data_IF_634961764654
#
_entry.id   IF_634961764654
#
_cell.length_a   1.000
_cell.length_b   1.000
_cell.length_c   1.000
_cell.angle_alpha   90.00
_cell.angle_beta   90.00
_cell.angle_gamma   90.00
#
_symmetry.space_group_name_H-M   'P 1'
#
loop_
_entity.id
_entity.type
_entity.pdbx_description
1 polymer ?
#
# COMPACT_ATOMS: atom_id res chain seq x y z
N UNK A 1 -44.71 36.31 -38.56
CA UNK A 1 -44.11 34.97 -38.90
C UNK A 1 -42.33 35.34 -38.02
N UNK A 2 -42.70 35.35 -37.16
CA UNK A 2 -41.10 35.15 -36.34
C UNK A 2 -40.12 33.93 -36.46
N UNK A 3 -39.57 33.70 -37.34
CA UNK A 3 -38.04 32.86 -36.97
C UNK A 3 -37.12 33.27 -36.00
N UNK A 4 -37.08 32.23 -34.95
CA UNK A 4 -36.36 32.69 -33.87
C UNK A 4 -34.83 31.70 -34.36
N UNK A 5 -33.37 32.54 -33.94
CA UNK A 5 -32.60 31.44 -34.35
C UNK A 5 -32.30 30.23 -33.61
N UNK A 6 -32.24 29.53 -33.91
CA UNK A 6 -31.87 27.84 -33.35
C UNK A 6 -30.20 28.41 -32.78
N UNK A 7 -29.49 28.84 -31.95
CA UNK A 7 -28.28 28.94 -31.85
C UNK A 7 -27.98 27.32 -30.43
N UNK A 8 -27.72 26.68 -31.49
CA UNK A 8 -27.03 25.01 -31.54
C UNK A 8 -25.80 25.61 -30.80
N UNK A 9 -25.91 25.74 -29.30
CA UNK A 9 -24.78 25.69 -28.50
C UNK A 9 -24.12 24.29 -28.38
N UNK A 10 -23.06 24.44 -28.91
CA UNK A 10 -21.88 23.21 -28.90
C UNK A 10 -21.23 23.11 -27.54
N UNK A 11 -21.70 22.25 -26.88
CA UNK A 11 -21.30 22.34 -25.49
C UNK A 11 -19.86 21.29 -25.72
N UNK A 12 -18.56 21.97 -25.68
CA UNK A 12 -17.80 20.93 -26.10
C UNK A 12 -17.36 20.18 -24.57
N UNK A 13 -17.85 19.27 -24.19
CA UNK A 13 -17.21 18.51 -23.22
C UNK A 13 -16.07 18.43 -23.10
N UNK A 14 -15.32 18.95 -22.57
CA UNK A 14 -13.64 18.94 -21.94
C UNK A 14 -13.91 17.46 -20.98
N UNK A 15 -13.41 16.03 -21.64
CA UNK A 15 -13.64 15.09 -21.35
C UNK A 15 -12.02 15.37 -20.64
N UNK A 16 -11.88 15.18 -19.61
CA UNK A 16 -10.42 15.17 -18.58
C UNK A 16 -9.86 14.19 -18.46
N UNK A 17 -8.88 13.66 -19.73
CA UNK A 17 -8.56 12.16 -18.75
C UNK A 17 -7.96 11.53 -17.82
N UNK A 18 -8.74 10.31 -17.48
CA UNK A 18 -8.78 9.97 -15.86
C UNK A 18 -7.17 9.28 -15.97
N UNK A 19 -6.56 10.22 -14.76
CA UNK A 19 -5.19 9.70 -14.99
C UNK A 19 -4.85 8.28 -14.13
N UNK A 20 -4.64 7.01 -14.83
CA UNK A 20 -4.66 5.74 -14.05
C UNK A 20 -3.90 6.21 -12.87
N UNK A 21 -3.66 6.08 -11.29
CA UNK A 21 -3.09 6.39 -10.33
C UNK A 21 -1.66 5.59 -10.29
N UNK A 22 -0.48 6.25 -10.10
CA UNK A 22 0.37 5.03 -10.34
C UNK A 22 0.76 4.72 -8.75
N UNK A 23 1.35 3.66 -8.50
CA UNK A 23 1.99 3.41 -7.21
C UNK A 23 2.67 4.39 -6.26
N UNK A 24 3.00 5.33 -6.49
CA UNK A 24 3.47 6.38 -5.71
C UNK A 24 2.48 7.15 -5.17
N UNK A 25 1.34 7.64 -5.88
CA UNK A 25 -0.03 8.37 -5.79
C UNK A 25 -0.61 7.35 -4.67
N UNK A 26 -0.69 6.48 -4.76
CA UNK A 26 -0.94 5.01 -3.76
C UNK A 26 -0.14 4.85 -2.72
N UNK A 27 0.67 5.17 -2.55
CA UNK A 27 1.29 5.16 -1.71
C UNK A 27 1.32 6.75 -0.54
N UNK A 28 0.92 7.70 -1.11
CA UNK A 28 0.56 8.95 -0.66
C UNK A 28 -0.80 8.97 0.02
N UNK A 29 -1.53 8.28 -0.90
CA UNK A 29 -2.95 8.23 -0.58
C UNK A 29 -2.83 7.25 0.91
N UNK A 30 -2.17 6.21 0.77
CA UNK A 30 -3.00 4.72 1.60
C UNK A 30 -2.08 4.99 3.17
N UNK A 31 -0.59 5.40 2.52
CA UNK A 31 0.60 5.65 4.35
C UNK A 31 0.24 7.33 4.57
N UNK A 32 -1.13 7.83 4.29
CA UNK A 32 -1.15 9.55 5.23
C UNK A 32 -0.71 9.28 6.51
N UNK A 33 -0.33 10.12 7.35
CA UNK A 33 0.19 9.97 8.21
C UNK A 33 1.24 9.49 8.59
N UNK A 34 2.01 8.60 7.83
CA UNK A 34 2.98 8.16 8.11
C UNK A 34 4.19 8.39 7.28
N UNK A 35 5.30 7.80 7.76
CA UNK A 35 6.46 8.36 6.92
C UNK A 35 6.72 7.44 6.22
N UNK A 36 6.72 8.25 4.78
CA UNK A 36 6.95 7.73 3.20
C UNK A 36 8.48 8.14 2.76
N UNK A 37 8.90 7.09 1.54
CA UNK A 37 10.14 7.40 1.18
C UNK A 37 11.19 7.17 1.77
N UNK A 38 10.96 6.04 2.46
CA UNK A 38 12.39 5.90 3.65
C UNK A 38 13.13 4.90 3.15
N UNK A 39 14.71 5.60 2.89
CA UNK A 39 15.58 4.23 2.28
C UNK A 39 16.22 3.63 3.49
N UNK A 40 15.85 2.48 3.49
CA UNK A 40 16.97 1.60 4.46
C UNK A 40 18.55 1.89 4.01
N UNK A 41 19.17 1.34 5.41
CA UNK A 41 20.64 1.34 5.60
C UNK A 41 20.93 0.54 3.74
N UNK A 42 20.25 -0.69 3.43
CA UNK A 42 20.89 -1.59 2.46
C UNK A 42 20.15 -1.08 1.18
N UNK A 43 19.78 0.28 0.99
CA UNK A 43 19.62 0.78 -0.24
C UNK A 43 17.88 0.46 -0.80
N UNK A 44 17.67 -0.70 0.05
CA UNK A 44 15.97 -0.63 -0.18
C UNK A 44 14.95 0.49 -0.01
N UNK A 45 13.52 0.68 -0.24
CA UNK A 45 12.98 1.39 0.27
C UNK A 45 11.75 1.36 1.16
N UNK A 46 11.35 1.50 2.27
CA UNK A 46 10.01 1.28 2.72
C UNK A 46 8.78 2.00 2.21
N UNK A 47 7.23 1.52 2.20
CA UNK A 47 6.72 2.90 1.62
C UNK A 47 5.93 3.02 2.62
N UNK A 48 5.66 2.57 3.63
CA UNK A 48 5.13 3.42 4.59
C UNK A 48 5.49 2.93 6.32
N UNK A 49 5.56 4.49 7.35
CA UNK A 49 6.01 3.62 8.79
C UNK A 49 5.39 4.43 9.41
N UNK A 50 4.08 3.69 10.10
CA UNK A 50 3.58 4.21 11.13
C UNK A 50 3.92 3.71 12.52
N UNK A 51 3.51 3.92 13.39
CA UNK A 51 4.02 4.06 14.99
C UNK A 51 4.12 2.26 14.92
N UNK A 52 3.33 1.12 14.81
CA UNK A 52 3.39 -0.05 14.80
C UNK A 52 3.95 -1.24 13.71
N UNK A 53 3.58 -0.21 12.13
CA UNK A 53 3.97 -1.34 10.99
C UNK A 53 5.14 -0.50 10.20
N UNK A 54 5.60 -1.44 9.69
CA UNK A 54 6.28 -0.99 8.34
C UNK A 54 6.10 -2.19 7.04
N UNK A 55 5.62 -0.78 5.99
CA UNK A 55 4.35 -1.55 5.21
C UNK A 55 5.12 -1.34 4.01
N UNK A 56 4.67 -2.36 3.17
CA UNK A 56 4.41 -2.42 1.77
C UNK A 56 3.45 -1.93 0.83
N UNK A 57 3.25 -1.28 -0.26
CA UNK A 57 1.77 -0.92 -0.85
C UNK A 57 2.33 -1.89 -2.19
N UNK A 58 1.66 -2.40 -2.73
CA UNK A 58 2.13 -3.16 -4.27
C UNK A 58 0.71 -3.55 -4.91
N UNK A 59 0.57 -3.94 -5.99
CA UNK A 59 -0.60 -4.09 -6.55
C UNK A 59 -0.72 -5.72 -6.49
N UNK A 60 -1.77 -6.23 -6.19
CA UNK A 60 -2.41 -7.34 -5.54
C UNK A 60 -1.22 -8.63 -6.35
N UNK A 61 -1.13 -8.57 -7.48
CA UNK A 61 -1.01 -10.40 -8.16
C UNK A 61 0.78 -10.03 -8.11
N UNK A 62 1.14 -9.45 -6.93
CA UNK A 62 2.40 -8.94 -6.51
C UNK A 62 2.95 -9.33 -5.41
N UNK A 63 1.58 -9.59 -4.84
CA UNK A 63 1.77 -10.31 -3.64
C UNK A 63 3.11 -10.99 -2.62
N UNK A 64 3.59 -11.98 -3.47
CA UNK A 64 4.71 -12.79 -2.79
C UNK A 64 5.98 -11.97 -2.39
N UNK A 65 6.53 -11.18 -3.36
CA UNK A 65 7.27 -10.20 -3.49
C UNK A 65 7.29 -9.29 -2.26
N UNK A 66 5.81 -8.76 -2.21
CA UNK A 66 5.13 -7.77 -1.17
C UNK A 66 5.27 -8.22 0.53
N UNK A 67 5.21 -9.41 0.46
CA UNK A 67 5.47 -10.05 1.69
C UNK A 67 6.73 -10.21 2.07
N UNK A 68 7.06 -10.28 1.46
CA UNK A 68 9.06 -10.56 1.54
C UNK A 68 9.42 -9.79 1.70
N UNK A 69 9.56 -8.29 1.00
CA UNK A 69 9.68 -6.53 1.30
C UNK A 69 8.96 -6.49 2.67
N UNK A 70 7.78 -6.62 2.91
CA UNK A 70 7.37 -6.01 4.22
C UNK A 70 7.80 -6.63 5.42
N UNK A 71 8.16 -8.26 5.23
CA UNK A 71 8.96 -8.72 6.27
C UNK A 71 10.40 -8.00 6.38
N UNK A 72 10.82 -7.77 5.07
CA UNK A 72 12.30 -7.20 5.12
C UNK A 72 12.59 -5.73 5.81
N UNK A 73 11.80 -5.29 5.65
CA UNK A 73 11.34 -3.80 5.67
C UNK A 73 10.96 -3.43 7.70
N UNK A 74 10.11 -4.35 7.81
CA UNK A 74 10.22 -4.36 9.21
C UNK A 74 11.54 -5.07 10.38
N UNK A 75 12.46 -5.55 9.67
CA UNK A 75 13.71 -5.45 10.54
C UNK A 75 14.85 -4.39 10.50
N UNK A 76 14.05 -3.24 9.59
CA UNK A 76 15.01 -2.00 9.31
C UNK A 76 14.33 -0.81 10.21
N UNK A 77 13.14 -1.23 10.34
CA UNK A 77 12.42 -0.06 10.80
C UNK A 77 11.98 -0.33 12.65
N UNK A 78 13.20 0.13 13.12
CA UNK A 78 12.91 0.33 14.41
C UNK A 78 12.26 1.39 15.43
N UNK A 79 11.56 1.58 16.20
CA UNK A 79 10.73 2.34 17.02
C UNK A 79 12.00 3.55 17.35
N UNK A 80 12.00 4.62 16.96
CA UNK A 80 12.99 5.95 16.71
C UNK A 80 13.70 6.43 17.70
N UNK A 81 13.35 5.57 19.29
CA UNK A 81 14.00 6.55 20.32
C UNK A 81 15.37 6.32 20.29
N UNK A 82 16.06 5.32 19.85
CA UNK A 82 17.60 5.74 19.88
C UNK A 82 18.78 5.75 18.47
N UNK A 83 19.36 7.08 18.73
CA UNK A 83 20.44 7.42 18.19
C UNK A 83 20.72 6.75 16.94
N UNK A 84 20.46 8.30 15.65
CA UNK A 84 20.92 7.60 14.15
C UNK A 84 22.86 7.94 13.92
N UNK A 85 23.39 7.97 14.96
CA UNK A 85 24.79 7.77 14.76
C UNK A 85 25.59 6.54 15.14
N UNK A 86 24.34 5.26 15.24
CA UNK A 86 24.48 4.23 16.07
C UNK A 86 24.83 2.84 14.70
N UNK A 87 24.91 3.17 13.49
CA UNK A 87 25.39 1.93 12.32
C UNK A 87 26.79 1.97 11.74
N UNK A 88 27.63 1.09 11.54
CA UNK A 88 27.23 -0.62 10.69
C UNK A 88 27.94 -1.36 12.06
N UNK A 89 28.11 -2.89 11.57
CA UNK A 89 27.57 -3.48 10.63
C UNK A 89 26.87 -4.55 10.25
N UNK A 90 26.05 -5.21 9.69
CA UNK A 90 25.37 -6.40 9.55
C UNK A 90 24.16 -7.14 11.40
N UNK A 91 25.19 -7.08 12.56
CA UNK A 91 24.17 -7.77 13.35
C UNK A 91 24.23 -7.25 15.07
N UNK A 92 23.52 -6.04 15.04
CA UNK A 92 22.90 -5.70 16.32
C UNK A 92 21.62 -6.11 16.23
N UNK A 93 21.24 -6.63 17.46
CA UNK A 93 19.58 -7.28 17.67
C UNK A 93 19.29 -5.74 17.62
N UNK A 94 17.76 -5.62 16.87
CA UNK A 94 17.13 -4.76 15.80
C UNK A 94 15.48 -4.92 17.27
N UNK A 95 16.14 -4.06 17.97
CA UNK A 95 15.23 -3.94 19.28
C UNK A 95 13.69 -3.64 18.60
N UNK A 96 12.60 -4.63 18.55
CA UNK A 96 11.45 -4.58 17.99
C UNK A 96 11.26 -3.73 17.07
N UNK A 97 11.43 -4.75 15.79
CA UNK A 97 10.72 -4.63 14.79
C UNK A 97 9.53 -4.13 14.94
N UNK A 98 9.12 -3.37 14.05
CA UNK A 98 7.61 -2.85 13.53
C UNK A 98 6.99 -3.98 12.91
N UNK A 99 5.53 -4.26 13.32
CA UNK A 99 5.26 -5.29 12.36
C UNK A 99 5.31 -5.04 10.86
N UNK A 100 5.65 -6.29 10.25
CA UNK A 100 4.79 -6.63 8.49
C UNK A 100 3.82 -5.90 8.43
N UNK A 101 3.61 -5.23 7.45
CA UNK A 101 2.28 -5.06 6.61
C UNK A 101 2.19 -4.99 5.04
N UNK A 102 1.22 -5.42 4.46
CA UNK A 102 1.18 -5.26 2.95
C UNK A 102 0.04 -4.70 2.68
N UNK A 103 -0.35 -3.25 1.86
CA UNK A 103 -1.73 -3.04 1.51
C UNK A 103 -1.37 -3.39 -0.06
N UNK A 104 -1.79 -4.52 -0.81
CA UNK A 104 -2.41 -5.45 -1.48
C UNK A 104 -3.56 -4.49 -2.77
N UNK A 105 -3.02 -3.92 -3.78
CA UNK A 105 -3.75 -2.68 -4.12
C UNK A 105 -4.79 -3.93 -5.72
N UNK A 106 -6.03 -3.98 -5.46
CA UNK A 106 -6.73 -5.00 -6.47
C UNK A 106 -8.02 -3.92 -6.64
N UNK A 107 -7.90 -3.13 -8.23
CA UNK A 107 -9.61 -2.62 -8.78
C UNK A 107 -10.01 -3.25 -9.78
N UNK A 108 -10.00 -5.11 -9.55
CA UNK A 108 -11.40 -5.33 -9.14
C UNK A 108 -12.00 -5.44 -8.59
N UNK A 109 -13.57 -5.73 -8.60
CA UNK A 109 -14.55 -6.57 -7.53
C UNK A 109 -13.77 -7.38 -6.41
N UNK A 110 -13.04 -6.99 -5.18
CA UNK A 110 -12.82 -7.64 -4.20
C UNK A 110 -13.27 -9.09 -4.02
N UNK A 111 -14.38 -9.65 -4.52
CA UNK A 111 -15.30 -10.38 -4.32
C UNK A 111 -14.91 -11.83 -5.66
N UNK A 112 -13.88 -11.12 -6.54
CA UNK A 112 -13.83 -11.68 -8.18
C UNK A 112 -12.46 -12.56 -7.36
N UNK A 113 -12.70 -13.87 -8.15
CA UNK A 113 -11.69 -14.74 -7.69
C UNK A 113 -10.56 -14.32 -7.90
N UNK A 114 -9.73 -13.11 -8.80
CA UNK A 114 -8.68 -13.13 -8.99
C UNK A 114 -7.84 -12.39 -7.84
N UNK A 115 -8.69 -11.35 -7.05
CA UNK A 115 -8.53 -10.62 -6.46
C UNK A 115 -8.20 -11.55 -5.16
N UNK A 116 -9.27 -12.11 -4.63
CA UNK A 116 -10.05 -12.59 -3.22
C UNK A 116 -8.51 -14.07 -3.33
N UNK A 117 -7.97 -14.31 -4.33
CA UNK A 117 -6.99 -15.21 -4.14
C UNK A 117 -5.56 -14.42 -3.89
N UNK A 118 -5.46 -13.66 -4.33
CA UNK A 118 -4.17 -12.77 -3.72
C UNK A 118 -3.96 -11.90 -2.33
N UNK A 119 -5.07 -12.41 -1.83
CA UNK A 119 -5.35 -12.11 -0.29
C UNK A 119 -5.46 -13.50 0.55
N UNK A 120 -6.08 -14.45 0.02
CA UNK A 120 -6.03 -16.07 0.51
C UNK A 120 -4.69 -16.30 0.58
N UNK A 121 -4.53 -16.59 -0.54
CA UNK A 121 -2.98 -17.20 -0.76
C UNK A 121 -1.82 -16.78 0.77
N UNK A 122 -1.41 -15.35 0.87
CA UNK A 122 -0.57 -14.67 1.78
C UNK A 122 -1.06 -14.89 2.80
N UNK A 123 -2.22 -14.70 3.20
CA UNK A 123 -2.99 -15.13 4.81
C UNK A 123 -2.90 -16.51 4.93
N UNK A 124 -3.22 -17.08 3.93
CA UNK A 124 -3.22 -18.74 4.65
C UNK A 124 -1.22 -19.34 5.20
N UNK A 125 -0.95 -18.87 3.96
CA UNK A 125 0.93 -19.10 4.49
C UNK A 125 1.24 -18.25 5.86
N UNK A 126 0.95 -16.89 6.15
CA UNK A 126 1.06 -16.08 7.57
C UNK A 126 0.36 -17.09 8.55
N UNK A 127 -0.85 -17.67 8.51
CA UNK A 127 -1.53 -18.07 9.38
C UNK A 127 -0.59 -19.34 9.45
N UNK A 128 -0.09 -20.33 8.68
CA UNK A 128 0.04 -21.70 8.89
C UNK A 128 1.71 -21.83 9.09
N UNK A 129 2.31 -20.64 8.71
CA UNK A 129 3.37 -20.29 9.49
C UNK A 129 3.78 -19.13 10.56
N UNK A 130 2.46 -18.61 11.16
CA UNK A 130 2.63 -18.10 12.47
C UNK A 130 3.48 -16.48 12.08
N UNK A 131 3.50 -15.90 10.67
CA UNK A 131 3.97 -15.04 10.18
C UNK A 131 3.39 -13.59 10.71
N UNK A 132 3.46 -12.52 11.74
CA UNK A 132 2.86 -11.74 12.08
C UNK A 132 2.16 -10.14 10.64
N UNK A 133 2.12 -11.31 9.81
CA UNK A 133 1.97 -9.97 8.96
C UNK A 133 0.40 -9.60 8.66
N UNK A 134 0.32 -8.12 8.84
CA UNK A 134 -1.00 -7.74 8.55
C UNK A 134 -1.18 -7.11 7.00
N UNK A 135 -2.44 -7.70 6.69
CA UNK A 135 -2.70 -7.68 4.94
C UNK A 135 -4.04 -6.77 5.09
N UNK A 136 -3.74 -5.41 4.12
CA UNK A 136 -5.16 -4.85 3.85
C UNK A 136 -5.43 -5.20 2.12
N UNK A 137 -6.66 -5.03 1.88
CA UNK A 137 -7.05 -5.12 0.55
C UNK A 137 -7.75 -4.18 0.28
N UNK A 138 -7.01 -3.39 -0.62
CA UNK A 138 -7.17 -1.82 -0.90
C UNK A 138 -7.86 -2.15 -2.68
N UNK A 139 -9.19 -1.24 -2.95
CA UNK A 139 -9.62 -0.79 -4.28
C UNK A 139 -9.34 0.34 -4.43
N UNK A 140 -8.14 1.14 -5.06
CA UNK A 140 -7.89 2.24 -5.47
C UNK A 140 -8.47 2.99 -6.17
N UNK A 141 -10.04 2.72 -6.42
CA UNK A 141 -11.13 3.10 -7.39
C UNK A 141 -11.89 3.12 -6.65
N UNK A 142 -12.44 2.83 -5.23
CA UNK A 142 -13.09 3.21 -4.09
C UNK A 142 -12.79 3.55 -2.62
N UNK A 143 -11.77 2.56 -2.16
CA UNK A 143 -10.99 2.88 -0.93
C UNK A 143 -10.30 3.87 -1.18
N UNK A 144 -10.87 5.16 -0.40
CA UNK A 144 -10.16 7.01 -0.48
C UNK A 144 -9.21 7.04 0.72
N UNK A 145 -9.14 5.69 1.81
CA UNK A 145 -8.31 5.57 2.63
C UNK A 145 -7.82 4.41 3.42
N UNK A 146 -6.36 4.01 4.08
CA UNK A 146 -6.41 3.27 4.18
C UNK A 146 -7.72 2.19 5.44
N UNK A 147 -8.30 3.30 6.05
CA UNK A 147 -9.20 2.86 7.19
C UNK A 147 -10.83 1.89 6.46
N UNK A 148 -10.41 2.32 5.09
CA UNK A 148 -11.97 2.18 3.91
C UNK A 148 -11.35 0.85 3.21
N UNK A 149 -10.57 0.44 3.61
CA UNK A 149 -9.72 -0.66 3.06
C UNK A 149 -9.92 -2.41 3.97
N UNK A 150 -10.51 -3.59 3.31
CA UNK A 150 -10.74 -4.17 3.62
C UNK A 150 -9.30 -5.12 4.70
N UNK A 151 -9.21 -5.15 6.06
CA UNK A 151 -7.89 -5.77 6.43
C UNK A 151 -8.46 -6.94 6.89
N UNK A 152 -7.60 -7.91 6.38
CA UNK A 152 -7.79 -9.48 6.31
C UNK A 152 -6.74 -10.13 7.62
N UNK A 153 -7.54 -10.23 8.99
CA UNK A 153 -7.06 -10.08 9.75
C UNK A 153 -6.87 -11.73 9.58
N UNK A 154 -5.68 -12.13 11.00
CA UNK A 154 -5.11 -13.46 11.12
C UNK A 154 -6.14 -14.15 12.06
#
# INVERSE_FOLDING_TARGET
>A
MKTLPLAISLFLFWVAPAHALTEKDLVARYCAGMITEFYNPDGTRTDCISDTHAIEVDFSDKWAESIGQALHYSLWTVEFTENPDAYPRWHRQVPSARAPGVILLCREDRRLEICANHAVRPRRIAEQFKIPLAIWLCNPDTDMTLETCQRIDQ
#
